data_IF_610197298551
#
_entry.id   IF_610197298551
#
_cell.length_a   1.000
_cell.length_b   1.000
_cell.length_c   1.000
_cell.angle_alpha   90.00
_cell.angle_beta   90.00
_cell.angle_gamma   90.00
#
_symmetry.space_group_name_H-M   'P 1'
#
loop_
_entity.id
_entity.type
_entity.pdbx_description
1 polymer ?
#
# COMPACT_ATOMS: atom_id res chain seq x y z
N UNK A 1 -2.66 -9.91 17.88
CA UNK A 1 -4.19 -10.21 16.98
C UNK A 1 -4.54 -8.60 15.94
N UNK A 2 -4.23 -7.43 17.21
CA UNK A 2 -4.43 -5.99 16.17
C UNK A 2 -4.09 -5.70 14.86
N UNK A 3 -2.66 -6.52 14.83
CA UNK A 3 -2.32 -6.20 13.45
C UNK A 3 -3.31 -6.40 11.89
N UNK A 4 -3.45 -8.09 12.45
CA UNK A 4 -4.50 -8.58 11.92
C UNK A 4 -6.09 -8.23 11.51
N UNK A 5 -6.25 -7.03 11.97
CA UNK A 5 -7.71 -6.40 12.58
C UNK A 5 -7.55 -5.34 11.71
N UNK A 6 -6.52 -4.61 11.33
CA UNK A 6 -6.06 -3.14 10.70
C UNK A 6 -5.33 -3.49 9.66
N UNK A 7 -4.53 -4.57 9.02
CA UNK A 7 -3.63 -4.81 8.20
C UNK A 7 -4.82 -5.82 7.50
N UNK A 8 -5.24 -5.88 6.00
CA UNK A 8 -6.12 -6.83 5.24
C UNK A 8 -4.76 -7.65 5.12
N UNK A 9 -3.76 -7.74 4.84
CA UNK A 9 -2.66 -8.52 4.44
C UNK A 9 -2.04 -9.19 5.36
N UNK A 10 -2.79 -9.15 6.78
CA UNK A 10 -2.54 -9.75 7.77
C UNK A 10 -1.01 -9.67 8.69
N UNK A 11 -0.52 -8.88 7.78
CA UNK A 11 0.63 -8.75 8.51
C UNK A 11 1.61 -7.24 8.73
N UNK A 12 2.82 -6.91 9.20
CA UNK A 12 3.50 -6.13 9.23
C UNK A 12 4.09 -5.48 8.03
N UNK A 13 3.67 -4.72 7.32
CA UNK A 13 5.05 -4.27 5.64
C UNK A 13 6.52 -4.33 6.32
N UNK A 14 7.19 -5.21 5.11
CA UNK A 14 8.73 -5.11 5.59
C UNK A 14 9.45 -3.99 4.10
N UNK A 15 10.44 -3.59 4.20
CA UNK A 15 11.20 -2.58 3.52
C UNK A 15 10.99 -3.27 2.10
N UNK A 16 10.65 -4.51 2.07
CA UNK A 16 10.91 -5.13 0.42
C UNK A 16 9.31 -4.86 -0.21
N UNK A 17 8.51 -4.57 0.31
CA UNK A 17 7.11 -4.70 -0.12
C UNK A 17 7.05 -3.20 -0.92
N UNK A 18 7.75 -2.06 -0.44
CA UNK A 18 8.07 -0.94 -1.03
C UNK A 18 9.16 -1.12 -2.43
N UNK A 19 9.44 -1.52 -3.15
CA UNK A 19 10.36 -2.56 -4.32
C UNK A 19 10.13 -1.88 -5.07
N UNK A 20 8.28 -3.05 -5.62
CA UNK A 20 7.82 -2.83 -6.44
C UNK A 20 7.44 -1.55 -7.01
N UNK A 21 6.47 -0.41 -6.02
CA UNK A 21 6.47 1.00 -5.91
C UNK A 21 7.47 1.51 -6.01
N UNK A 22 8.65 1.46 -5.87
CA UNK A 22 9.56 2.52 -6.25
C UNK A 22 10.29 2.57 -7.58
N UNK A 23 10.21 0.90 -7.65
CA UNK A 23 10.73 0.43 -9.33
C UNK A 23 9.64 1.25 -9.93
N UNK A 24 8.06 0.76 -10.24
CA UNK A 24 7.31 1.31 -10.99
C UNK A 24 7.18 3.38 -11.18
N UNK A 25 7.39 4.02 -9.93
CA UNK A 25 7.79 5.63 -10.16
C UNK A 25 8.47 5.75 -10.66
N UNK A 26 10.30 4.79 -10.48
CA UNK A 26 11.63 5.40 -11.49
C UNK A 26 11.57 4.65 -13.15
N UNK A 27 10.78 4.12 -13.18
CA UNK A 27 10.48 3.31 -14.30
C UNK A 27 10.14 4.57 -15.33
N UNK A 28 10.09 3.81 -16.77
CA UNK A 28 9.16 4.50 -17.98
C UNK A 28 7.88 4.47 -17.98
N UNK A 29 7.27 3.65 -16.79
CA UNK A 29 5.48 3.16 -16.84
C UNK A 29 4.65 4.49 -16.17
N UNK A 30 5.45 5.34 -15.28
CA UNK A 30 5.27 6.33 -14.90
C UNK A 30 5.48 7.92 -15.67
N UNK A 31 5.71 7.48 -16.45
CA UNK A 31 6.30 9.21 -17.27
C UNK A 31 4.97 9.79 -17.21
N UNK A 32 3.96 9.88 -17.30
CA UNK A 32 2.98 10.45 -17.11
C UNK A 32 2.28 11.12 -15.78
N UNK A 33 2.62 9.61 -14.44
CA UNK A 33 2.26 10.26 -13.42
C UNK A 33 3.38 10.91 -12.67
N UNK A 34 2.34 12.01 -12.09
CA UNK A 34 2.74 13.24 -11.17
C UNK A 34 2.45 14.16 -10.16
N UNK A 35 2.32 14.01 -8.91
CA UNK A 35 1.73 14.81 -7.96
C UNK A 35 0.94 13.75 -7.73
N UNK A 36 1.24 12.78 -7.87
CA UNK A 36 0.49 11.37 -6.67
C UNK A 36 0.48 10.30 -5.77
N UNK A 37 -0.15 10.34 -4.91
CA UNK A 37 0.67 9.30 -4.04
C UNK A 37 -0.17 8.38 -4.06
N UNK A 38 1.12 6.98 -3.98
CA UNK A 38 0.70 5.41 -4.20
C UNK A 38 0.83 4.99 -3.14
N UNK A 39 0.04 4.08 -1.89
CA UNK A 39 -0.58 3.80 -0.84
C UNK A 39 0.47 2.25 -0.88
N UNK A 40 1.16 2.04 0.08
CA UNK A 40 2.11 0.69 0.05
C UNK A 40 1.87 0.03 1.32
N UNK A 41 0.32 -0.03 2.30
CA UNK A 41 0.17 -0.37 3.34
C UNK A 41 -0.94 -1.85 3.95
N UNK A 42 -0.69 -2.72 2.89
CA UNK A 42 -1.01 -3.87 3.06
C UNK A 42 -2.89 -3.93 3.07
N UNK A 43 -3.45 -2.47 2.82
CA UNK A 43 -5.14 -1.93 3.00
C UNK A 43 -5.37 -1.61 4.18
N UNK A 44 -4.44 -0.81 5.27
CA UNK A 44 -4.23 -0.38 6.22
C UNK A 44 -5.58 0.47 6.78
N UNK A 45 -5.33 1.85 5.37
CA UNK A 45 -6.01 3.40 5.22
C UNK A 45 -7.03 2.72 5.10
N UNK A 46 -8.03 1.66 4.44
CA UNK A 46 -9.19 1.18 4.19
C UNK A 46 -9.88 0.32 5.10
N UNK A 47 -9.06 -0.49 5.62
CA UNK A 47 -9.52 -1.29 6.69
C UNK A 47 -10.67 -1.08 7.29
N UNK A 48 -10.71 -0.02 7.99
CA UNK A 48 -12.08 0.53 8.82
C UNK A 48 -13.23 1.03 7.85
N UNK A 49 -13.13 0.78 6.65
CA UNK A 49 -14.11 1.44 5.92
C UNK A 49 -15.25 0.60 5.45
N UNK A 50 -14.37 -1.19 5.00
CA UNK A 50 -14.83 -2.20 4.52
C UNK A 50 -15.82 -2.64 5.93
N UNK A 51 -15.81 -2.13 6.95
CA UNK A 51 -16.58 -3.25 8.25
C UNK A 51 -17.59 -2.64 8.59
N UNK A 52 -17.79 -1.23 8.08
CA UNK A 52 -19.07 -0.34 8.57
C UNK A 52 -19.99 -0.53 7.43
N UNK A 53 -20.06 -1.47 6.42
CA UNK A 53 -20.69 -1.70 5.41
C UNK A 53 -21.08 -3.01 5.02
#
# INVERSE_FOLDING_TARGET
EQIRRKTPAGRWGEPTDLIGAAVFLASRASNFVTGAQLAVDGGYLVADRIRES
#
